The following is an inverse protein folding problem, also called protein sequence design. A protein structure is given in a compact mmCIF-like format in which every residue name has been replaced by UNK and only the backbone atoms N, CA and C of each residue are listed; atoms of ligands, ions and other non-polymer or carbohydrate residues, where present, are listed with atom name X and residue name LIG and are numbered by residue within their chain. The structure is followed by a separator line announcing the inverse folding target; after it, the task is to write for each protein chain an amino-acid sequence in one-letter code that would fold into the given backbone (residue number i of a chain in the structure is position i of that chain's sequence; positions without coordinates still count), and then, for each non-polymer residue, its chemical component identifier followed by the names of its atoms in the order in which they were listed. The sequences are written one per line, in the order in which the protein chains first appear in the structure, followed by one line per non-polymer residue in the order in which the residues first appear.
data_IF_563206532863
#
_entry.id   IF_563206532863
#
_cell.length_a   1.000
_cell.length_b   1.000
_cell.length_c   1.000
_cell.angle_alpha   90.00
_cell.angle_beta   90.00
_cell.angle_gamma   90.00
#
_symmetry.space_group_name_H-M   'P 1'
#
loop_
_entity.id
_entity.type
_entity.pdbx_description
1 polymer ?
#
# COMPACT_ATOMS: atom_id res chain seq x y z
N UNK A 1 -35.69 -2.77 -14.71
CA UNK A 1 -35.43 -2.81 -13.05
C UNK A 1 -33.66 -3.18 -13.02
N UNK A 2 -33.06 -1.91 -13.07
CA UNK A 2 -31.39 -2.05 -12.54
C UNK A 2 -31.33 -1.77 -11.43
N UNK A 3 -31.74 -2.72 -10.82
CA UNK A 3 -31.48 -3.15 -8.93
C UNK A 3 -30.21 -3.35 -9.19
N UNK A 4 -28.91 -2.03 -8.63
CA UNK A 4 -28.37 -1.96 -7.91
C UNK A 4 -26.91 -3.10 -7.54
N UNK A 5 -26.14 -3.19 -8.48
CA UNK A 5 -25.24 -4.03 -8.20
C UNK A 5 -24.06 -2.81 -7.75
N UNK A 6 -24.06 -2.08 -6.81
CA UNK A 6 -23.64 -1.70 -5.46
C UNK A 6 -22.95 -3.01 -4.64
N UNK A 7 -22.33 -3.75 -5.15
CA UNK A 7 -22.01 -4.85 -4.97
C UNK A 7 -20.69 -4.54 -3.80
N UNK A 8 -20.35 -4.64 -2.80
CA UNK A 8 -19.08 -4.89 -2.00
C UNK A 8 -18.04 -4.34 -2.48
N UNK A 9 -17.86 -5.58 -3.71
CA UNK A 9 -16.90 -5.65 -4.32
C UNK A 9 -16.36 -4.25 -5.56
N UNK A 10 -17.62 -4.01 -5.73
CA UNK A 10 -17.16 -2.45 -6.73
C UNK A 10 -16.55 -1.70 -6.21
N UNK A 11 -17.25 -1.21 -4.72
CA UNK A 11 -16.44 -0.39 -4.23
C UNK A 11 -14.54 -0.66 -3.90
N UNK A 12 -14.48 -1.82 -3.00
CA UNK A 12 -12.87 -2.10 -3.25
C UNK A 12 -12.74 -2.14 -4.63
N UNK A 13 -12.81 -2.39 -5.56
CA UNK A 13 -12.26 -2.35 -6.59
C UNK A 13 -11.67 -0.36 -7.11
N UNK A 14 -12.96 -0.25 -7.48
CA UNK A 14 -13.01 1.49 -7.31
C UNK A 14 -12.07 1.86 -6.05
N UNK A 15 -11.77 1.47 -5.34
CA UNK A 15 -10.71 2.62 -4.56
C UNK A 15 -9.06 1.52 -4.88
N UNK A 16 -8.79 0.39 -5.27
CA UNK A 16 -7.82 0.44 -5.66
C UNK A 16 -7.59 0.79 -7.26
N UNK A 17 -8.51 0.77 -8.04
CA UNK A 17 -8.45 1.90 -9.29
C UNK A 17 -7.88 3.02 -9.00
N UNK A 18 -8.39 3.89 -7.97
CA UNK A 18 -8.22 4.84 -7.82
C UNK A 18 -6.51 5.29 -7.40
N UNK A 19 -6.27 3.94 -6.24
CA UNK A 19 -4.69 4.20 -5.72
C UNK A 19 -3.97 3.64 -6.56
N UNK A 20 -4.26 2.74 -7.45
CA UNK A 20 -3.57 2.54 -8.88
C UNK A 20 -3.08 3.91 -9.41
N UNK A 21 -4.20 4.53 -10.17
CA UNK A 21 -3.84 5.64 -11.14
C UNK A 21 -3.51 6.53 -10.10
N UNK A 22 -3.17 7.19 -9.08
CA UNK A 22 -2.69 8.36 -8.20
C UNK A 22 -1.25 7.68 -7.87
N UNK A 23 -0.76 6.09 -8.05
CA UNK A 23 0.19 5.71 -8.06
C UNK A 23 1.18 5.91 -8.94
N UNK A 24 0.20 6.03 -10.44
CA UNK A 24 1.00 5.78 -11.60
C UNK A 24 1.05 7.68 -11.64
N UNK A 25 0.23 8.57 -11.61
CA UNK A 25 0.71 9.71 -11.60
C UNK A 25 1.70 10.18 -10.81
N UNK A 26 1.82 10.00 -9.65
CA UNK A 26 3.32 10.52 -8.12
C UNK A 26 4.51 9.29 -9.12
N UNK A 27 4.20 8.29 -9.89
CA UNK A 27 5.17 7.48 -10.59
C UNK A 27 5.56 8.46 -11.62
N UNK A 28 4.96 8.99 -12.80
CA UNK A 28 5.61 9.75 -14.14
C UNK A 28 5.75 10.91 -13.23
N UNK A 29 5.67 11.65 -12.28
CA UNK A 29 6.19 12.94 -11.69
C UNK A 29 7.31 12.96 -10.72
N UNK A 30 7.33 11.66 -10.39
CA UNK A 30 8.81 11.37 -9.94
C UNK A 30 9.80 11.26 -10.91
N UNK A 31 9.43 10.19 -11.87
CA UNK A 31 10.06 9.30 -13.10
C UNK A 31 10.42 10.42 -14.24
N UNK A 32 9.78 11.53 -14.48
CA UNK A 32 9.87 12.33 -15.82
C UNK A 32 10.97 12.96 -15.29
N UNK A 33 12.54 13.29 -16.35
CA UNK A 33 13.46 13.33 -16.59
C UNK A 33 13.20 14.86 -17.11
N UNK A 34 12.05 15.17 -17.57
CA UNK A 34 11.79 16.20 -18.34
C UNK A 34 11.05 17.44 -18.25
N UNK A 35 11.08 17.78 -16.74
CA UNK A 35 10.41 18.63 -16.30
C UNK A 35 12.37 19.39 -15.46
N UNK A 36 12.98 19.11 -16.21
CA UNK A 36 14.74 19.07 -15.50
C UNK A 36 15.19 20.54 -15.28
N UNK A 37 14.11 21.67 -14.75
CA UNK A 37 14.42 22.98 -14.39
C UNK A 37 13.50 23.23 -13.00
N UNK A 38 12.46 22.15 -13.10
CA UNK A 38 11.02 22.96 -12.37
C UNK A 38 11.57 22.84 -10.51
N UNK A 39 11.44 24.09 -10.57
CA UNK A 39 10.81 24.62 -9.00
C UNK A 39 10.78 23.64 -7.67
N UNK A 40 10.70 22.62 -7.61
CA UNK A 40 10.31 21.89 -6.54
C UNK A 40 10.87 20.98 -6.52
N UNK A 41 12.38 20.95 -7.02
CA UNK A 41 13.48 19.98 -6.41
C UNK A 41 14.09 20.94 -5.91
N UNK A 42 14.45 21.90 -5.88
CA UNK A 42 15.22 23.40 -4.91
C UNK A 42 14.35 23.65 -4.09
N UNK A 43 13.12 23.06 -3.99
CA UNK A 43 12.31 23.45 -2.45
C UNK A 43 12.46 21.79 -1.86
N UNK A 44 13.48 21.91 -1.18
CA UNK A 44 13.44 20.56 -0.43
C UNK A 44 12.28 20.17 0.31
N UNK A 45 11.45 20.54 0.71
CA UNK A 45 10.07 19.88 1.52
C UNK A 45 8.97 19.52 0.45
N UNK A 46 8.71 20.13 -0.78
CA UNK A 46 8.32 19.70 -1.83
C UNK A 46 9.34 18.33 -2.24
N UNK A 47 10.29 18.25 -2.46
CA UNK A 47 10.18 16.60 -2.82
C UNK A 47 10.68 16.10 -1.99
N UNK A 48 10.87 16.17 -0.69
CA UNK A 48 10.60 15.23 0.39
C UNK A 48 9.55 14.94 0.44
N UNK A 49 8.08 15.84 -0.05
CA UNK A 49 6.85 15.30 0.37
C UNK A 49 6.48 14.63 -0.78
N UNK A 50 6.83 14.50 -1.84
CA UNK A 50 6.15 14.29 -3.05
C UNK A 50 7.19 12.51 -3.03
N UNK A 51 7.94 12.29 -2.61
CA UNK A 51 8.96 11.33 -2.36
C UNK A 51 7.77 10.32 -1.32
N UNK A 52 7.88 10.69 -0.37
CA UNK A 52 7.06 10.74 0.98
C UNK A 52 5.51 9.53 0.30
N UNK A 53 4.97 10.52 -0.30
CA UNK A 53 3.24 10.79 -0.98
C UNK A 53 3.37 9.39 -1.92
N UNK A 54 4.76 9.15 -2.83
CA UNK A 54 4.47 8.35 -4.29
C UNK A 54 4.93 6.85 -3.30
N UNK A 55 5.81 6.92 -2.40
CA UNK A 55 5.77 5.65 -1.80
C UNK A 55 4.59 4.96 -0.39
N UNK A 56 4.36 5.96 0.14
CA UNK A 56 2.81 5.53 0.16
C UNK A 56 1.46 5.13 -0.42
N UNK A 57 1.87 6.04 -1.69
CA UNK A 57 0.77 5.36 -2.88
C UNK A 57 0.96 4.11 -3.26
N UNK A 58 2.15 3.94 -3.46
CA UNK A 58 2.42 2.33 -3.94
C UNK A 58 2.20 1.76 -2.92
N UNK A 59 2.92 1.77 -1.26
CA UNK A 59 2.45 0.57 -0.19
C UNK A 59 0.72 0.01 -0.66
N UNK A 60 -0.23 1.41 0.00
CA UNK A 60 -1.58 1.21 -0.10
C UNK A 60 -2.23 0.68 -1.38
N UNK A 61 -1.32 1.19 -2.74
CA UNK A 61 -2.22 -0.15 -3.56
C UNK A 61 -1.79 -1.34 -4.04
N UNK A 62 -0.68 -1.52 -3.26
CA UNK A 62 -0.41 -3.26 -3.21
C UNK A 62 -1.22 -4.25 -2.20
N UNK A 63 -0.96 -2.89 -0.39
CA UNK A 63 -2.21 -3.55 0.07
C UNK A 63 -3.42 -3.73 -0.55
N UNK A 64 -4.54 -3.54 -1.04
CA UNK A 64 -5.15 -2.48 -1.33
C UNK A 64 -5.82 -3.50 -2.53
N UNK A 65 -4.27 -4.26 -3.72
CA UNK A 65 -4.21 -5.95 -4.54
C UNK A 65 -4.55 -6.59 -3.37
N UNK A 66 -3.87 -6.95 -2.47
CA UNK A 66 -3.61 -7.81 -1.03
C UNK A 66 -5.06 -8.52 -0.88
N UNK A 67 -5.89 -7.26 0.29
CA UNK A 67 -7.06 -7.17 0.57
C UNK A 67 -7.50 -8.34 -0.41
N UNK A 68 -8.14 -7.39 -2.22
CA UNK A 68 -8.69 -8.34 -3.29
C UNK A 68 -8.62 -9.55 -3.20
N UNK A 69 -7.34 -9.82 -3.10
CA UNK A 69 -6.90 -11.11 -3.33
C UNK A 69 -7.20 -12.38 -2.38
N UNK A 70 -6.99 -12.05 -0.98
CA UNK A 70 -7.61 -12.58 0.32
C UNK A 70 -8.87 -13.19 0.10
N UNK A 71 -9.89 -11.62 -0.19
CA UNK A 71 -11.42 -12.11 -0.14
C UNK A 71 -11.74 -12.73 -1.82
N UNK A 72 -10.96 -12.61 -2.31
CA UNK A 72 -11.19 -13.75 -3.92
C UNK A 72 -10.86 -15.38 -3.47
N UNK A 73 -9.85 -15.41 -2.88
CA UNK A 73 -9.25 -16.45 -2.52
C UNK A 73 -10.20 -17.71 -1.59
N UNK A 74 -10.86 -16.59 -0.04
CA UNK A 74 -11.49 -17.03 0.86
C UNK A 74 -12.75 -17.38 0.34
N UNK A 75 -13.31 -16.59 -1.00
CA UNK A 75 -14.43 -17.30 -1.45
C UNK A 75 -14.77 -18.19 -2.28
N UNK A 76 -13.35 -18.22 -3.40
CA UNK A 76 -13.04 -19.72 -3.88
C UNK A 76 -13.29 -21.04 -2.89
N UNK A 77 -12.34 -21.00 -1.55
CA UNK A 77 -12.12 -21.92 -0.77
C UNK A 77 -14.06 -22.72 -0.35
N UNK A 78 -14.23 -21.18 0.43
CA UNK A 78 -15.90 -21.24 0.66
C UNK A 78 -16.85 -22.34 -0.58
N UNK A 79 -16.38 -22.00 -1.54
CA UNK A 79 -17.29 -22.22 -3.09
C UNK A 79 -17.36 -24.00 -3.12
N UNK A 80 -15.67 -24.15 -3.13
CA UNK A 80 -14.97 -25.52 -3.53
C UNK A 80 -15.08 -26.50 -2.49
N UNK A 81 -14.95 -26.39 -1.01
CA UNK A 81 -15.38 -27.29 0.09
C UNK A 81 -16.70 -27.58 0.08
N UNK A 82 -17.51 -27.04 0.34
CA UNK A 82 -18.93 -26.98 0.59
C UNK A 82 -19.20 -27.72 2.40
N UNK A 83 -18.65 -26.98 2.74
CA UNK A 83 -18.23 -27.76 3.79
C UNK A 83 -18.61 -26.22 5.14
N UNK A 84 -19.28 -26.55 6.12
CA UNK A 84 -19.12 -25.43 7.05
C UNK A 84 -17.86 -25.64 8.20
N UNK A 85 -16.89 -25.29 7.31
CA UNK A 85 -15.41 -25.02 8.12
C UNK A 85 -15.78 -23.81 9.08
N UNK A 86 -15.14 -23.70 10.00
CA UNK A 86 -15.10 -22.79 11.38
C UNK A 86 -14.55 -21.58 10.55
N UNK A 87 -15.12 -20.55 9.98
CA UNK A 87 -15.07 -19.32 9.72
C UNK A 87 -14.63 -18.17 10.90
N UNK A 88 -15.13 -18.74 12.18
CA UNK A 88 -14.67 -18.05 13.42
C UNK A 88 -13.09 -18.47 13.51
N UNK A 89 -12.72 -19.71 12.91
CA UNK A 89 -11.17 -20.04 13.14
C UNK A 89 -10.46 -19.53 12.61
N UNK A 90 -10.86 -19.19 11.38
CA UNK A 90 -9.74 -18.39 10.46
C UNK A 90 -9.61 -16.93 10.90
N UNK A 91 -11.30 -16.23 10.94
CA UNK A 91 -11.21 -15.00 11.22
C UNK A 91 -10.04 -14.45 12.81
N UNK A 92 -10.60 -15.73 13.96
CA UNK A 92 -9.64 -15.60 15.24
C UNK A 92 -8.54 -15.42 15.05
N UNK A 93 -7.68 -16.55 14.33
CA UNK A 93 -6.31 -16.12 13.94
C UNK A 93 -5.45 -15.16 13.55
N UNK A 94 -6.33 -14.33 12.66
CA UNK A 94 -6.19 -13.25 12.40
C UNK A 94 -6.93 -12.13 13.08
N UNK A 95 -7.54 -12.16 14.22
CA UNK A 95 -8.54 -10.94 14.55
C UNK A 95 -8.36 -10.39 16.10
N UNK A 96 -7.75 -11.25 17.13
CA UNK A 96 -7.68 -10.88 18.50
C UNK A 96 -6.39 -9.86 18.83
N UNK A 97 -5.48 -9.01 17.77
CA UNK A 97 -4.86 -7.87 18.16
C UNK A 97 -4.32 -7.32 16.87
N UNK A 98 -4.01 -7.59 16.38
CA UNK A 98 -3.45 -7.08 14.87
C UNK A 98 -4.41 -6.24 13.77
N UNK A 99 -5.76 -7.20 13.61
CA UNK A 99 -6.39 -6.53 12.28
C UNK A 99 -7.24 -5.25 12.77
N UNK A 100 -7.51 -4.73 13.91
CA UNK A 100 -7.70 -3.21 13.96
C UNK A 100 -6.94 -2.68 13.67
N UNK A 101 -5.34 -2.52 13.88
CA UNK A 101 -4.48 -2.31 13.25
C UNK A 101 -4.18 -2.17 11.67
N UNK A 102 -4.29 -3.42 10.95
CA UNK A 102 -4.43 -3.34 9.89
C UNK A 102 -5.65 -3.37 9.14
N UNK A 103 -6.79 -3.21 8.92
CA UNK A 103 -8.40 -3.47 8.26
C UNK A 103 -8.53 -2.00 8.05
N UNK A 104 -7.34 -1.04 8.13
CA UNK A 104 -7.57 0.31 7.61
C UNK A 104 -6.17 0.01 6.23
N UNK A 105 -6.31 0.01 5.48
CA UNK A 105 -5.36 -0.24 4.73
C UNK A 105 -4.71 1.07 3.99
N UNK A 106 -5.03 2.17 4.55
CA UNK A 106 -4.33 3.52 4.47
C UNK A 106 -3.61 3.77 6.18
N UNK A 107 -4.13 3.10 7.07
CA UNK A 107 -3.11 2.99 8.94
C UNK A 107 -2.05 2.71 8.45
N UNK A 108 -1.71 1.00 7.90
CA UNK A 108 -0.21 0.32 8.02
C UNK A 108 0.81 1.08 6.99
N UNK A 109 -0.40 1.45 5.89
CA UNK A 109 1.00 2.30 5.11
C UNK A 109 1.50 3.25 5.80
N UNK A 110 0.58 4.16 6.09
CA UNK A 110 0.65 5.16 6.49
C UNK A 110 2.36 5.08 7.49
N UNK A 111 1.47 4.20 8.81
CA UNK A 111 2.32 4.41 9.97
C UNK A 111 3.96 3.69 9.86
N UNK A 112 4.13 2.73 8.60
CA UNK A 112 5.41 2.34 7.62
C UNK A 112 6.39 3.36 8.02
N UNK A 113 5.41 3.96 6.63
CA UNK A 113 5.89 5.75 5.93
C UNK A 113 6.29 6.86 6.80
N UNK A 114 5.82 6.80 8.23
CA UNK A 114 5.77 7.76 9.43
C UNK A 114 6.81 7.49 10.05
N UNK A 115 6.89 6.27 9.98
CA UNK A 115 8.22 5.76 10.64
C UNK A 115 9.58 6.12 9.90
N UNK A 116 9.33 5.46 8.86
CA UNK A 116 10.00 5.69 7.59
C UNK A 116 10.91 7.01 7.97
N UNK A 117 10.08 7.91 7.20
CA UNK A 117 10.05 9.17 7.42
C UNK A 117 10.91 9.84 8.44
N UNK A 118 10.20 9.56 9.92
CA UNK A 118 10.92 10.19 11.15
C UNK A 118 12.42 9.50 11.46
N UNK A 119 12.94 8.78 10.68
CA UNK A 119 14.17 7.76 10.50
C UNK A 119 14.82 8.33 10.00
N UNK A 120 14.64 8.48 8.51
CA UNK A 120 15.24 9.73 7.87
C UNK A 120 15.69 10.93 7.67
N UNK A 121 14.71 11.53 8.43
CA UNK A 121 14.57 12.98 8.98
C UNK A 121 15.84 13.28 9.78
N UNK A 122 15.86 12.15 10.84
CA UNK A 122 16.73 12.31 12.29
C UNK A 122 18.14 11.76 11.51
N UNK A 123 18.06 10.70 11.14
CA UNK A 123 19.78 9.73 10.84
C UNK A 123 20.13 10.31 9.30
N UNK A 124 19.20 10.84 8.46
CA UNK A 124 19.86 11.30 6.83
C UNK A 124 18.99 12.43 6.21
N UNK A 125 19.30 13.67 6.94
CA UNK A 125 18.86 14.85 6.34
C UNK A 125 19.56 15.58 5.12
N UNK A 126 19.69 14.60 4.11
CA UNK A 126 20.10 14.60 2.62
C UNK A 126 18.92 15.50 2.05
N UNK A 127 19.74 16.55 0.72
CA UNK A 127 18.62 16.94 -0.03
C UNK A 127 17.70 16.11 -0.92
N UNK A 128 16.62 16.21 -0.75
CA UNK A 128 15.60 15.17 -0.69
C UNK A 128 16.31 13.75 -1.07
N UNK A 129 16.63 13.89 0.22
CA UNK A 129 16.90 11.58 0.66
C UNK A 129 17.22 11.47 -0.70
N UNK A 130 18.28 11.93 -1.12
CA UNK A 130 19.06 11.14 -2.05
C UNK A 130 20.26 10.25 -1.84
N UNK A 131 19.44 8.61 -2.03
CA UNK A 131 20.67 7.87 -1.97
C UNK A 131 19.71 7.07 -0.97
N UNK A 132 18.65 7.39 -0.65
CA UNK A 132 17.35 6.83 0.13
C UNK A 132 17.38 4.71 -0.42
N UNK A 133 17.91 4.27 -1.64
CA UNK A 133 18.00 3.03 -2.19
C UNK A 133 19.23 2.22 -1.64
N UNK A 134 20.26 2.84 -0.63
CA UNK A 134 21.76 2.62 -0.07
C UNK A 134 21.08 1.55 1.18
N UNK A 135 20.19 2.57 2.10
CA UNK A 135 20.18 2.13 3.43
C UNK A 135 19.01 0.97 3.56
N UNK A 136 19.24 0.41 5.06
CA UNK A 136 18.68 -0.41 5.54
C UNK A 136 17.37 -0.19 5.44
N UNK A 137 17.01 0.93 6.41
CA UNK A 137 15.56 1.43 6.03
C UNK A 137 14.29 1.59 5.21
N UNK A 138 15.15 1.00 4.03
CA UNK A 138 13.82 0.62 2.56
C UNK A 138 13.63 -0.69 3.03
N UNK A 139 14.39 -1.50 3.80
CA UNK A 139 13.59 -2.72 3.97
C UNK A 139 12.27 -2.52 4.56
N UNK A 140 11.96 -1.55 6.08
CA UNK A 140 10.96 -1.30 6.30
C UNK A 140 9.65 -1.53 5.48
N UNK A 141 9.84 -0.85 4.66
CA UNK A 141 8.88 -0.33 3.09
C UNK A 141 8.87 -2.21 2.58
N UNK A 142 10.09 -2.18 2.25
CA UNK A 142 9.91 -3.32 1.18
C UNK A 142 9.43 -4.53 1.56
N UNK A 143 10.01 -4.95 2.36
CA UNK A 143 9.93 -6.10 3.16
C UNK A 143 8.31 -6.55 3.19
N UNK A 144 7.24 -5.65 3.96
CA UNK A 144 5.89 -5.74 3.68
C UNK A 144 5.29 -5.68 2.31
N UNK A 145 6.11 -5.01 1.14
CA UNK A 145 4.86 -4.97 -0.11
C UNK A 145 6.02 -6.51 -0.80
N UNK A 146 7.00 -7.14 -0.56
CA UNK A 146 7.20 -8.49 -1.34
C UNK A 146 6.66 -9.41 -0.29
N UNK A 147 6.08 -9.45 1.03
CA UNK A 147 5.07 -10.50 1.79
C UNK A 147 4.08 -10.27 0.96
N UNK A 148 3.66 -9.25 0.92
CA UNK A 148 2.20 -9.41 0.65
C UNK A 148 2.41 -10.09 -0.81
N UNK A 149 3.00 -9.86 -2.21
CA UNK A 149 3.23 -9.74 -3.38
C UNK A 149 3.31 -11.65 -2.84
N UNK A 150 4.23 -12.10 -2.05
CA UNK A 150 4.19 -13.71 -2.19
C UNK A 150 2.75 -14.21 -1.91
N UNK A 151 2.89 -14.09 -0.48
CA UNK A 151 1.36 -14.33 -0.24
C UNK A 151 0.07 -14.29 -1.30
N UNK A 152 -0.15 -13.16 -2.13
CA UNK A 152 -1.05 -12.89 -3.28
C UNK A 152 -0.26 -13.90 -4.56
N UNK A 153 0.52 -14.25 -4.65
CA UNK A 153 0.86 -15.30 -5.64
C UNK A 153 0.31 -17.26 -5.68
N UNK A 154 0.66 -17.03 -4.42
CA UNK A 154 0.02 -18.29 -3.37
C UNK A 154 -1.05 -18.84 -3.70
#
# INVERSE_FOLDING_TARGET
MNRSLKCSRLQVHRNLSIALLLNLILLIVSSSPVLTDSSYKHTEWLCKGVLTLQMYSSLSSINWMFVEGLLLHSRVTVHIFKKDAPFKLYYCIAWDLLATLFSIPTVFPALCIGLWCLLMAYHHNTHCWSGYGGQQYIWLITGPMIAALLVSLI
#
